data_IF_342072112245
#
_entry.id   IF_342072112245
#
_cell.length_a   1.000
_cell.length_b   1.000
_cell.length_c   1.000
_cell.angle_alpha   90.00
_cell.angle_beta   90.00
_cell.angle_gamma   90.00
#
_symmetry.space_group_name_H-M   'P 1'
#
loop_
_entity.id
_entity.type
_entity.pdbx_description
1 polymer ?
#
# COMPACT_ATOMS: atom_id res chain seq x y z
N UNK A 1 12.34 30.79 11.54
CA UNK A 1 11.65 29.63 11.87
C UNK A 1 10.60 29.48 10.36
N UNK A 2 11.55 28.69 9.21
CA UNK A 2 10.27 28.42 8.18
C UNK A 2 9.77 27.94 8.36
N UNK A 3 8.45 28.69 7.99
CA UNK A 3 7.21 28.14 7.44
C UNK A 3 7.09 26.97 7.17
N UNK A 4 6.36 26.02 7.79
CA UNK A 4 6.19 24.71 7.05
C UNK A 4 4.74 24.64 6.30
N UNK A 5 4.51 24.16 5.30
CA UNK A 5 3.68 23.83 4.45
C UNK A 5 3.03 22.51 4.45
N UNK A 6 2.14 22.36 5.11
CA UNK A 6 1.54 21.08 5.17
C UNK A 6 0.08 20.84 4.24
N UNK A 7 0.53 19.46 3.47
CA UNK A 7 -1.52 19.21 3.02
C UNK A 7 -1.42 17.82 3.61
N UNK A 8 -2.98 18.18 4.11
CA UNK A 8 -3.59 16.99 4.76
C UNK A 8 -4.80 16.54 3.96
N UNK A 9 -4.19 15.00 3.56
CA UNK A 9 -5.00 13.71 2.93
C UNK A 9 -5.91 13.08 3.45
N UNK A 10 -7.37 13.70 3.45
CA UNK A 10 -8.57 13.47 3.72
C UNK A 10 -8.79 11.82 3.42
N UNK A 11 -9.61 10.86 4.22
CA UNK A 11 -9.95 9.80 3.56
C UNK A 11 -11.33 10.26 2.59
N UNK A 12 -11.43 9.64 1.84
CA UNK A 12 -12.72 9.95 0.86
C UNK A 12 -13.91 9.72 2.23
N UNK A 13 -14.92 10.87 2.39
CA UNK A 13 -16.07 9.97 3.17
C UNK A 13 -17.20 9.38 2.15
N UNK A 14 -17.02 7.46 2.47
CA UNK A 14 -17.63 6.82 1.30
C UNK A 14 -18.76 6.04 2.14
N UNK A 15 -19.90 6.49 1.99
CA UNK A 15 -20.66 5.98 2.28
C UNK A 15 -21.66 5.48 0.72
N UNK A 16 -20.83 5.41 -0.49
CA UNK A 16 -22.11 4.91 -1.18
C UNK A 16 -23.18 4.24 -0.66
N UNK A 17 -24.16 4.33 -1.16
CA UNK A 17 -25.65 4.03 -1.09
C UNK A 17 -25.38 2.87 0.19
N UNK A 18 -25.94 3.38 1.42
CA UNK A 18 -26.70 2.10 2.60
C UNK A 18 -27.41 0.81 1.81
N UNK A 19 -26.60 -0.34 1.53
CA UNK A 19 -27.59 -1.55 1.48
C UNK A 19 -28.72 -1.18 1.85
N UNK A 20 -29.86 -1.07 1.76
CA UNK A 20 -31.27 -1.15 2.38
C UNK A 20 -31.82 -2.31 3.19
N UNK A 21 -30.80 -3.46 3.04
CA UNK A 21 -31.15 -5.02 3.60
C UNK A 21 -29.83 -4.82 4.81
N UNK A 22 -28.91 -3.88 5.30
CA UNK A 22 -28.10 -3.79 6.05
C UNK A 22 -28.51 -3.92 7.54
N UNK A 23 -28.15 -5.00 8.35
CA UNK A 23 -28.62 -5.26 10.29
C UNK A 23 -28.42 -3.95 10.80
N UNK A 24 -29.38 -3.26 11.45
CA UNK A 24 -29.29 -2.49 12.13
C UNK A 24 -28.59 -2.19 13.22
N UNK A 25 -27.65 -2.68 13.93
CA UNK A 25 -26.48 -2.59 14.69
C UNK A 25 -25.08 -3.24 13.78
N UNK A 26 -24.81 -3.40 12.13
CA UNK A 26 -24.06 -2.98 11.53
C UNK A 26 -24.38 -1.61 10.95
N UNK A 27 -25.49 -1.23 10.21
CA UNK A 27 -25.24 0.31 10.22
C UNK A 27 -24.93 1.32 11.18
N UNK A 28 -25.47 1.40 12.46
CA UNK A 28 -25.08 1.65 13.76
C UNK A 28 -23.61 1.93 13.89
N UNK A 29 -22.89 1.05 13.98
CA UNK A 29 -21.32 0.25 13.69
C UNK A 29 -20.64 1.37 13.02
N UNK A 30 -21.39 0.78 11.81
CA UNK A 30 -20.76 2.29 10.41
C UNK A 30 -20.69 3.52 10.86
N UNK A 31 -21.77 4.14 10.84
CA UNK A 31 -22.14 5.11 10.87
C UNK A 31 -21.53 5.77 11.98
N UNK A 32 -20.96 4.98 13.31
CA UNK A 32 -20.30 5.57 14.60
C UNK A 32 -18.66 5.49 14.19
N UNK A 33 -18.31 4.37 13.29
CA UNK A 33 -16.95 4.49 12.26
C UNK A 33 -17.03 5.86 11.51
N UNK A 34 -17.87 6.59 10.82
CA UNK A 34 -18.05 7.88 10.15
C UNK A 34 -17.58 8.95 10.94
N UNK A 35 -18.56 8.90 12.28
CA UNK A 35 -18.58 10.23 13.21
C UNK A 35 -16.85 9.61 14.01
N UNK A 36 -16.46 8.77 14.02
CA UNK A 36 -14.68 8.91 15.05
C UNK A 36 -14.16 9.09 14.18
N UNK A 37 -14.02 9.03 12.35
CA UNK A 37 -13.37 9.64 11.62
C UNK A 37 -13.05 11.01 11.34
N UNK A 38 -14.62 11.38 11.34
CA UNK A 38 -15.00 13.17 11.78
C UNK A 38 -14.39 14.51 12.62
N UNK A 39 -14.42 13.32 13.85
CA UNK A 39 -14.32 13.98 14.96
C UNK A 39 -12.51 13.82 15.36
N UNK A 40 -11.86 12.81 14.33
CA UNK A 40 -10.42 12.77 14.46
C UNK A 40 -9.86 13.77 13.43
N UNK A 41 -10.42 14.41 12.31
CA UNK A 41 -10.03 15.11 11.14
C UNK A 41 -10.22 16.53 11.85
N UNK A 42 -10.79 16.96 12.70
CA UNK A 42 -11.58 18.23 13.57
C UNK A 42 -10.29 18.04 14.76
N UNK A 43 -9.94 17.16 15.68
CA UNK A 43 -8.96 17.47 16.30
C UNK A 43 -7.73 17.85 15.71
N UNK A 44 -7.37 16.66 14.67
CA UNK A 44 -6.22 17.32 14.07
C UNK A 44 -5.96 18.30 13.49
N UNK A 45 -7.41 18.84 12.92
CA UNK A 45 -7.20 20.31 12.54
C UNK A 45 -7.27 21.43 13.58
N UNK A 46 -7.96 20.97 14.50
CA UNK A 46 -7.65 22.13 16.01
C UNK A 46 -6.38 22.49 16.40
N UNK A 47 -5.57 21.29 16.16
CA UNK A 47 -3.63 21.14 16.60
C UNK A 47 -2.89 21.83 15.78
N UNK A 48 -3.37 22.02 14.08
CA UNK A 48 -2.67 22.61 13.38
C UNK A 48 -3.42 24.07 13.34
N UNK A 49 -3.94 24.65 14.13
CA UNK A 49 -4.63 25.60 13.72
C UNK A 49 -3.65 26.44 14.97
N UNK A 50 -3.39 25.94 15.70
CA UNK A 50 -2.27 26.51 17.20
C UNK A 50 -1.45 25.88 17.04
N UNK A 51 -0.70 25.85 15.94
CA UNK A 51 0.61 25.76 15.50
C UNK A 51 1.57 26.73 14.02
N UNK A 52 1.89 27.19 14.32
CA UNK A 52 3.04 27.93 13.39
C UNK A 52 3.03 27.51 12.18
N UNK A 53 2.09 26.65 11.34
CA UNK A 53 2.43 26.66 9.81
C UNK A 53 1.04 26.56 9.10
N UNK A 54 1.38 26.62 7.69
CA UNK A 54 0.65 26.90 6.64
C UNK A 54 0.31 25.75 6.40
N UNK A 55 -1.63 25.10 6.15
CA UNK A 55 -1.28 24.03 5.76
C UNK A 55 -3.50 23.64 5.01
N UNK A 56 -3.62 22.88 3.96
CA UNK A 56 -4.54 22.77 3.32
C UNK A 56 -5.13 21.43 3.79
N UNK A 57 -6.79 21.61 3.56
CA UNK A 57 -7.50 19.88 3.73
C UNK A 57 -7.50 19.60 2.15
N UNK A 58 -7.38 18.57 1.75
CA UNK A 58 -7.82 18.07 0.56
C UNK A 58 -8.36 16.58 0.70
N UNK A 59 -9.49 15.99 0.11
CA UNK A 59 -10.54 14.78 0.24
C UNK A 59 -9.43 14.06 -0.79
N UNK A 60 -9.07 12.57 -0.40
CA UNK A 60 -8.03 11.95 -1.43
C UNK A 60 -8.72 11.49 -2.94
N UNK A 61 -9.84 11.31 -2.85
CA UNK A 61 -11.49 11.33 -4.31
C UNK A 61 -11.00 12.47 -4.96
N UNK A 62 -10.33 13.82 -4.61
CA UNK A 62 -10.44 14.97 -5.47
C UNK A 62 -8.85 15.68 -5.89
N UNK A 63 -7.89 14.80 -4.86
CA UNK A 63 -6.83 14.64 -5.45
C UNK A 63 -5.91 13.85 -6.84
N UNK A 64 -5.70 14.27 -8.02
CA UNK A 64 -5.83 13.60 -9.26
C UNK A 64 -4.22 14.13 -9.80
N UNK A 65 -3.25 15.35 -8.97
CA UNK A 65 -2.41 15.59 -9.83
C UNK A 65 -1.23 14.90 -8.58
N UNK A 66 0.35 14.96 -9.00
CA UNK A 66 1.48 14.63 -8.26
C UNK A 66 1.39 16.16 -7.28
N UNK A 67 1.37 15.67 -5.69
CA UNK A 67 2.10 16.28 -4.85
C UNK A 67 2.95 17.53 -4.98
N UNK A 68 2.89 18.27 -5.32
CA UNK A 68 4.02 19.49 -4.87
C UNK A 68 4.19 20.13 -4.21
N UNK A 69 4.70 21.47 -3.85
CA UNK A 69 4.87 22.60 -2.81
C UNK A 69 4.88 21.93 -1.46
N UNK A 70 5.18 21.16 -0.75
CA UNK A 70 4.44 21.36 0.53
C UNK A 70 5.66 20.30 0.92
N UNK A 71 6.05 20.51 2.58
CA UNK A 71 6.81 20.08 3.12
C UNK A 71 6.55 18.79 3.85
N UNK A 72 5.69 18.24 4.14
CA UNK A 72 4.81 17.48 4.85
C UNK A 72 3.57 16.96 4.41
N UNK A 73 3.16 15.87 3.94
CA UNK A 73 1.83 15.10 3.73
C UNK A 73 1.62 14.59 4.96
N UNK A 74 0.23 14.93 5.70
CA UNK A 74 -0.84 14.41 6.44
C UNK A 74 -1.30 13.55 6.04
N UNK A 75 -1.34 12.47 6.18
CA UNK A 75 -2.73 11.17 5.77
C UNK A 75 -3.83 10.72 6.88
N UNK A 76 -4.75 11.48 6.82
CA UNK A 76 -6.16 11.23 7.70
C UNK A 76 -6.84 10.23 7.46
N UNK A 77 -6.88 8.86 7.78
CA UNK A 77 -7.50 7.66 7.82
C UNK A 77 -6.95 6.45 8.19
N UNK A 78 -6.23 5.75 7.35
CA UNK A 78 -5.56 4.67 8.12
C UNK A 78 -4.75 4.32 6.65
N UNK A 79 -3.98 2.75 6.76
CA UNK A 79 -3.30 2.47 5.23
C UNK A 79 -3.17 2.87 4.17
N UNK A 80 -5.06 2.63 3.87
CA UNK A 80 -5.57 2.94 2.32
C UNK A 80 -5.51 3.94 2.31
N UNK A 81 -5.32 5.41 2.99
CA UNK A 81 -5.19 6.64 2.58
C UNK A 81 -3.35 7.05 2.47
N UNK A 82 -3.04 6.55 3.18
CA UNK A 82 -0.92 6.83 3.14
C UNK A 82 -0.93 5.70 1.90
N UNK A 83 -1.86 4.65 1.36
CA UNK A 83 -1.23 4.15 -0.06
C UNK A 83 -2.13 5.49 -1.10
N UNK A 84 -3.20 6.15 -1.20
CA UNK A 84 -3.15 7.38 -1.92
C UNK A 84 -2.59 8.05 -2.30
N UNK A 85 -2.04 8.65 -0.79
CA UNK A 85 -0.62 9.65 -0.88
C UNK A 85 -0.17 8.71 -1.72
N UNK A 86 0.37 7.80 -1.70
CA UNK A 86 1.94 7.64 -2.03
C UNK A 86 1.85 7.15 -3.70
N UNK A 87 0.89 7.46 -4.28
CA UNK A 87 0.63 7.21 -5.83
C UNK A 87 1.10 8.52 -6.61
N UNK A 88 0.69 9.52 -5.45
CA UNK A 88 1.12 10.88 -5.88
C UNK A 88 2.02 11.58 -5.60
N UNK A 89 3.23 10.92 -4.92
CA UNK A 89 4.01 11.13 -3.80
C UNK A 89 5.55 10.77 -4.70
N UNK A 90 6.74 11.89 -4.93
CA UNK A 90 7.81 11.01 -5.41
C UNK A 90 8.91 11.15 -3.82
N UNK A 91 9.81 11.01 -4.20
CA UNK A 91 11.13 10.81 -3.06
C UNK A 91 11.55 11.87 -1.80
N UNK A 92 10.96 13.13 -2.20
CA UNK A 92 11.42 14.06 -1.94
C UNK A 92 10.60 14.50 -0.63
N UNK A 93 9.03 14.79 -0.77
CA UNK A 93 8.17 14.82 0.58
C UNK A 93 8.43 13.62 1.19
N UNK A 94 8.28 13.71 2.80
CA UNK A 94 7.62 12.68 3.42
C UNK A 94 6.30 12.80 4.01
N UNK A 95 5.79 11.86 4.48
CA UNK A 95 3.93 11.48 4.51
C UNK A 95 3.95 10.75 5.97
N UNK A 96 3.42 11.29 7.17
CA UNK A 96 2.74 11.07 7.70
C UNK A 96 1.45 10.04 8.35
N UNK A 97 1.26 8.82 8.30
CA UNK A 97 -0.24 8.48 8.85
C UNK A 97 -0.85 8.71 9.90
N UNK A 98 -2.28 8.80 9.92
CA UNK A 98 -2.72 9.12 11.53
C UNK A 98 -4.12 8.52 11.11
N UNK A 99 -3.80 7.28 11.99
CA UNK A 99 -4.96 6.19 11.87
C UNK A 99 -5.95 7.11 12.78
N UNK A 100 -7.44 7.21 12.14
CA UNK A 100 -8.60 8.14 12.39
C UNK A 100 -9.51 7.33 13.45
N UNK A 101 -8.80 5.64 13.09
CA UNK A 101 -10.48 4.49 13.55
C UNK A 101 -9.99 3.38 13.78
N UNK A 102 -8.69 3.23 14.81
CA UNK A 102 -8.15 2.20 15.20
C UNK A 102 -9.41 1.07 15.43
N UNK A 103 -9.13 -0.05 15.06
CA UNK A 103 -9.30 -1.27 16.01
C UNK A 103 -9.81 -1.03 17.51
N UNK A 104 -10.65 -1.41 17.96
CA UNK A 104 -10.89 -1.22 19.32
C UNK A 104 -11.21 -2.36 19.96
N UNK A 105 -10.25 -3.66 21.19
CA UNK A 105 -10.57 -4.73 21.41
C UNK A 105 -11.56 -5.41 21.69
N UNK A 106 -12.05 -4.20 22.77
CA UNK A 106 -13.14 -4.75 23.46
C UNK A 106 -14.60 -4.32 22.64
N UNK A 107 -14.61 -3.56 21.65
CA UNK A 107 -15.39 -3.61 20.13
C UNK A 107 -15.37 -5.13 19.62
N UNK A 108 -14.25 -5.38 19.29
CA UNK A 108 -14.34 -7.07 18.68
C UNK A 108 -14.86 -7.97 19.17
N UNK A 109 -14.44 -7.84 20.35
CA UNK A 109 -14.85 -8.89 21.45
C UNK A 109 -16.30 -9.09 21.54
N UNK A 110 -17.04 -7.63 21.92
CA UNK A 110 -18.39 -7.65 21.99
C UNK A 110 -19.36 -7.83 21.09
N UNK A 111 -18.72 -8.13 19.62
CA UNK A 111 -19.44 -8.33 18.37
C UNK A 111 -19.07 -9.62 18.02
N UNK A 112 -18.36 -10.09 18.22
CA UNK A 112 -17.68 -11.37 17.88
C UNK A 112 -18.40 -12.66 17.40
N UNK A 113 -19.77 -12.40 18.29
CA UNK A 113 -20.95 -13.32 17.35
C UNK A 113 -21.83 -12.79 16.52
N UNK A 114 -21.45 -11.60 16.03
CA UNK A 114 -22.66 -11.07 15.35
C UNK A 114 -21.77 -10.48 14.04
N UNK A 115 -21.18 -10.22 14.37
CA UNK A 115 -20.22 -9.18 13.05
C UNK A 115 -18.57 -8.92 13.20
N UNK A 116 -17.71 -8.57 12.32
CA UNK A 116 -16.71 -8.77 12.58
C UNK A 116 -16.54 -7.01 12.44
N UNK A 117 -16.06 -6.62 14.19
CA UNK A 117 -16.03 -5.28 14.27
C UNK A 117 -15.02 -5.06 14.35
N UNK A 118 -13.43 -5.08 13.76
CA UNK A 118 -12.36 -4.50 13.21
C UNK A 118 -12.26 -3.10 12.66
N UNK A 119 -11.58 -2.73 13.08
CA UNK A 119 -11.99 -1.26 12.01
C UNK A 119 -10.34 -0.97 11.47
N UNK A 120 -9.95 0.18 11.57
CA UNK A 120 -8.33 -0.18 10.52
C UNK A 120 -7.29 -0.07 11.46
N UNK A 121 -6.15 -1.27 10.85
CA UNK A 121 -4.88 -1.61 11.84
C UNK A 121 -4.10 -0.73 11.63
N UNK A 122 -3.69 0.25 10.42
CA UNK A 122 -2.80 1.42 10.91
C UNK A 122 -1.48 1.16 11.19
N UNK A 123 -0.87 0.20 10.25
CA UNK A 123 -0.25 -0.82 10.29
C UNK A 123 1.28 0.32 9.79
N UNK A 124 1.16 1.25 8.87
CA UNK A 124 1.88 2.43 8.56
C UNK A 124 1.88 3.90 9.15
N UNK A 125 1.02 3.33 9.97
CA UNK A 125 0.55 4.72 10.43
C UNK A 125 1.41 5.19 11.59
N UNK A 126 2.62 6.18 12.21
CA UNK A 126 3.02 6.47 13.10
C UNK A 126 1.69 7.20 14.04
N UNK A 127 0.96 7.81 13.87
CA UNK A 127 0.35 8.39 14.94
C UNK A 127 -1.12 8.12 15.09
N UNK A 128 -2.07 8.21 15.94
CA UNK A 128 -3.73 8.23 16.16
C UNK A 128 -3.66 9.77 16.92
N UNK A 129 -5.46 10.06 17.12
CA UNK A 129 -5.65 10.95 17.72
C UNK A 129 -5.07 11.50 18.83
N UNK A 130 -4.92 10.08 19.83
CA UNK A 130 -4.37 10.41 21.00
C UNK A 130 -2.71 10.71 21.12
N UNK A 131 -1.81 10.71 20.30
CA UNK A 131 -0.39 11.09 20.06
C UNK A 131 0.01 11.97 19.02
N UNK A 132 -1.14 12.29 18.21
CA UNK A 132 -1.08 12.99 16.49
C UNK A 132 -0.05 14.32 17.73
N UNK A 133 -0.51 15.33 18.21
CA UNK A 133 0.57 16.34 18.85
C UNK A 133 1.68 16.38 18.88
N UNK A 134 2.34 15.49 19.45
CA UNK A 134 3.23 14.89 20.06
C UNK A 134 4.44 14.10 19.03
N UNK A 135 4.35 13.76 17.79
CA UNK A 135 4.33 12.89 16.57
C UNK A 135 4.47 14.38 16.04
N UNK A 136 3.81 15.23 16.02
CA UNK A 136 3.98 16.16 14.75
C UNK A 136 4.64 17.35 15.52
N UNK A 137 4.66 17.91 16.46
CA UNK A 137 5.98 18.39 17.22
C UNK A 137 7.35 17.55 17.12
N UNK A 138 7.46 16.46 17.44
CA UNK A 138 8.90 15.63 16.66
C UNK A 138 9.55 15.87 15.57
N UNK A 139 8.32 15.53 14.84
CA UNK A 139 8.46 16.20 13.27
C UNK A 139 9.05 17.87 12.94
N UNK A 140 7.69 18.38 13.00
CA UNK A 140 8.51 19.88 13.07
C UNK A 140 9.76 20.49 13.75
N UNK A 141 9.58 19.88 14.48
CA UNK A 141 11.33 19.79 15.92
C UNK A 141 12.54 19.17 14.76
N UNK A 142 12.26 18.23 13.67
CA UNK A 142 13.23 17.38 13.39
C UNK A 142 14.20 16.29 14.59
N UNK A 143 13.41 16.15 15.45
CA UNK A 143 13.66 15.20 16.37
C UNK A 143 13.09 13.70 15.89
N UNK A 144 11.94 13.26 14.80
CA UNK A 144 11.94 12.32 14.39
C UNK A 144 12.04 12.48 13.07
N UNK A 145 12.77 11.35 12.33
CA UNK A 145 13.61 11.19 10.64
C UNK A 145 12.32 10.48 10.06
N UNK A 146 11.99 10.42 9.00
CA UNK A 146 11.20 9.80 8.14
C UNK A 146 12.13 8.54 7.86
N UNK A 147 11.82 7.33 7.82
CA UNK A 147 12.34 6.19 6.59
C UNK A 147 11.65 6.03 5.46
N UNK A 148 12.56 5.46 4.56
CA UNK A 148 12.61 4.83 3.32
C UNK A 148 12.18 4.06 3.06
N UNK A 149 10.64 4.14 2.84
CA UNK A 149 10.08 2.27 1.77
C UNK A 149 10.17 2.35 0.41
N UNK A 150 10.67 1.23 0.37
CA UNK A 150 10.81 0.53 -1.34
C UNK A 150 9.56 0.34 -1.77
N UNK A 151 9.59 1.03 -3.12
CA UNK A 151 8.38 0.83 -3.96
C UNK A 151 8.56 0.15 -5.57
N UNK A 152 7.49 -0.55 -5.53
CA UNK A 152 7.88 -1.63 -7.33
C UNK A 152 7.49 -0.58 -8.39
N UNK A 153 8.75 -0.86 -9.21
CA UNK A 153 8.67 -0.06 -10.87
C UNK A 153 8.09 -1.57 -11.58
N UNK A 154 7.50 -0.71 -12.20
CA UNK A 154 6.56 -1.64 -13.27
C UNK A 154 6.98 -0.85 -14.48
N UNK A 155 7.59 -1.73 -15.59
CA UNK A 155 7.42 -1.74 -17.24
C UNK A 155 6.65 -2.02 -18.02
N UNK A 156 6.39 -1.77 -18.82
CA UNK A 156 5.38 -2.61 -19.83
C UNK A 156 5.63 -2.72 -21.27
N UNK A 157 6.68 -3.36 -21.89
CA UNK A 157 7.44 -3.11 -23.50
C UNK A 157 8.19 -2.12 -23.11
N UNK A 158 9.16 -2.30 -21.89
CA UNK A 158 9.74 -0.97 -22.01
C UNK A 158 9.49 0.53 -21.83
N UNK A 159 8.26 0.69 -21.17
CA UNK A 159 7.40 2.01 -21.10
C UNK A 159 7.28 1.73 -19.43
N UNK A 160 7.48 2.73 -18.91
CA UNK A 160 7.07 3.42 -17.73
C UNK A 160 6.17 3.53 -17.23
N UNK A 161 5.37 3.02 -16.16
CA UNK A 161 3.92 3.25 -15.84
C UNK A 161 3.80 4.01 -14.95
N UNK A 162 3.43 5.37 -14.75
CA UNK A 162 3.38 6.27 -14.22
C UNK A 162 3.07 5.89 -12.32
N UNK A 163 2.54 4.82 -12.06
CA UNK A 163 2.39 4.84 -10.53
C UNK A 163 3.61 3.78 -10.14
N UNK A 164 3.79 3.73 -8.65
CA UNK A 164 4.52 2.55 -8.25
C UNK A 164 4.08 1.98 -6.78
N UNK A 165 3.92 1.01 -6.97
CA UNK A 165 3.26 0.10 -5.68
C UNK A 165 3.69 0.41 -4.62
N UNK A 166 3.13 0.87 -3.53
CA UNK A 166 3.84 0.78 -2.04
C UNK A 166 3.38 -0.62 -1.68
N UNK A 167 2.37 -1.19 -1.63
CA UNK A 167 1.80 -2.77 -1.17
C UNK A 167 2.36 -3.71 -1.90
N UNK A 168 1.47 -3.84 -3.50
CA UNK A 168 1.77 -4.74 -3.77
C UNK A 168 1.39 -4.26 -5.60
N UNK A 169 1.58 -5.44 -6.43
CA UNK A 169 0.90 -5.62 -7.54
C UNK A 169 0.29 -7.13 -7.82
N UNK A 170 -0.91 -7.16 -8.73
CA UNK A 170 -1.82 -8.61 -9.31
C UNK A 170 -1.38 -8.14 -11.00
N UNK A 171 -0.94 -9.18 -10.76
CA UNK A 171 -1.23 -9.65 -12.88
C UNK A 171 -1.64 -10.79 -13.11
N UNK A 172 -2.92 -10.53 -13.67
CA UNK A 172 -4.00 -11.70 -13.46
C UNK A 172 -4.75 -11.40 -14.36
N UNK A 173 -5.62 -12.68 -15.06
CA UNK A 173 -6.44 -12.28 -15.96
C UNK A 173 -7.82 -11.42 -15.36
N UNK A 174 -8.01 -10.67 -16.28
CA UNK A 174 -9.39 -10.05 -15.17
C UNK A 174 -10.70 -10.45 -14.91
N UNK A 175 -11.05 -11.40 -15.36
CA UNK A 175 -11.87 -12.74 -15.37
C UNK A 175 -11.21 -13.57 -14.15
N UNK A 176 -12.05 -13.98 -12.90
CA UNK A 176 -11.18 -14.78 -11.77
C UNK A 176 -11.30 -16.48 -12.51
N UNK A 177 -12.43 -16.67 -12.78
CA UNK A 177 -12.65 -18.14 -13.77
C UNK A 177 -12.17 -18.30 -14.85
N UNK A 178 -10.78 -17.52 -15.23
CA UNK A 178 -9.92 -17.84 -16.04
C UNK A 178 -8.68 -18.49 -15.93
N UNK A 179 -7.86 -18.82 -16.14
CA UNK A 179 -6.41 -19.27 -16.16
C UNK A 179 -5.71 -18.13 -17.07
N UNK A 180 -4.80 -17.83 -15.50
CA UNK A 180 -3.61 -16.98 -16.55
C UNK A 180 -2.34 -17.67 -16.61
N UNK A 181 -2.14 -17.67 -17.73
CA UNK A 181 -0.74 -17.75 -18.42
C UNK A 181 0.35 -17.12 -18.96
N UNK A 182 1.53 -16.93 -18.38
CA UNK A 182 2.93 -16.05 -18.27
C UNK A 182 4.26 -17.24 -17.99
N UNK A 183 5.32 -16.33 -18.43
CA UNK A 183 6.33 -17.23 -18.36
C UNK A 183 6.79 -16.06 -17.74
N UNK A 184 8.08 -16.28 -16.85
CA UNK A 184 8.97 -15.24 -15.68
C UNK A 184 10.48 -15.52 -16.01
N UNK A 185 11.63 -14.81 -15.30
CA UNK A 185 12.23 -15.00 -14.94
C UNK A 185 13.27 -13.95 -14.69
N UNK A 186 14.05 -14.15 -13.52
CA UNK A 186 14.19 -13.25 -13.04
C UNK A 186 16.26 -12.86 -13.40
N UNK A 187 15.94 -11.64 -13.95
CA UNK A 187 17.72 -10.87 -14.34
C UNK A 187 18.27 -9.95 -13.04
N UNK A 188 19.44 -10.64 -13.21
CA UNK A 188 20.93 -9.51 -12.25
C UNK A 188 21.34 -9.02 -13.64
N UNK A 189 21.91 -7.97 -12.91
CA UNK A 189 22.99 -6.66 -13.45
C UNK A 189 24.44 -7.84 -14.32
N UNK A 190 24.65 -7.77 -14.97
CA UNK A 190 26.31 -8.59 -15.62
C UNK A 190 25.97 -10.01 -14.91
N UNK A 191 24.88 -10.92 -14.63
CA UNK A 191 24.63 -12.12 -14.75
C UNK A 191 23.89 -12.82 -15.71
N UNK A 192 23.81 -14.06 -15.94
CA UNK A 192 22.90 -15.19 -16.58
C UNK A 192 21.80 -15.15 -16.27
N UNK A 193 20.29 -15.02 -16.94
CA UNK A 193 19.34 -14.84 -16.71
C UNK A 193 18.99 -16.23 -15.95
N UNK A 194 18.11 -16.29 -14.46
CA UNK A 194 17.59 -17.41 -14.17
C UNK A 194 16.84 -18.14 -14.91
N UNK A 195 16.79 -19.64 -15.13
CA UNK A 195 15.83 -20.27 -15.88
C UNK A 195 14.05 -19.90 -15.53
N UNK A 196 13.62 -20.30 -17.37
CA UNK A 196 12.66 -19.86 -17.62
C UNK A 196 11.68 -20.55 -16.95
N UNK A 197 10.89 -20.10 -16.21
CA UNK A 197 9.43 -20.63 -15.24
C UNK A 197 8.32 -20.11 -16.24
N UNK A 198 7.66 -21.38 -16.83
CA UNK A 198 6.31 -21.65 -17.56
C UNK A 198 5.08 -21.63 -16.66
N UNK A 199 4.10 -20.86 -16.52
CA UNK A 199 3.46 -21.20 -15.52
C UNK A 199 1.93 -20.96 -15.92
N UNK A 200 1.05 -21.93 -15.28
CA UNK A 200 -0.74 -21.55 -15.60
C UNK A 200 -1.26 -21.67 -14.37
N UNK A 201 -1.59 -20.56 -13.82
CA UNK A 201 -2.05 -20.40 -13.02
C UNK A 201 -3.13 -19.01 -12.22
N UNK A 202 -4.10 -18.62 -11.28
CA UNK A 202 -4.75 -17.87 -10.90
C UNK A 202 -3.73 -15.83 -10.80
N UNK A 203 -2.49 -15.99 -11.33
CA UNK A 203 -1.89 -15.08 -10.95
C UNK A 203 -0.55 -14.84 -10.86
N UNK A 204 0.12 -13.75 -11.00
CA UNK A 204 1.38 -13.06 -9.88
C UNK A 204 1.02 -11.89 -9.09
N UNK A 205 1.88 -12.44 -7.80
CA UNK A 205 1.65 -11.23 -6.98
C UNK A 205 3.19 -11.04 -6.66
N UNK A 206 3.07 -9.34 -6.60
CA UNK A 206 4.77 -9.41 -6.26
C UNK A 206 4.23 -8.21 -4.93
N UNK A 207 4.91 -8.49 -3.80
CA UNK A 207 4.96 -7.32 -2.60
C UNK A 207 5.83 -6.40 -2.40
N UNK A 208 6.00 -5.72 -1.61
CA UNK A 208 7.24 -4.80 -1.07
C UNK A 208 7.23 -5.44 0.38
N UNK A 209 7.90 -5.10 1.01
CA UNK A 209 7.86 -5.51 2.62
C UNK A 209 6.58 -4.38 3.78
N UNK A 210 5.95 -3.10 3.17
CA UNK A 210 4.98 -2.90 3.15
C UNK A 210 4.20 -3.27 2.85
N UNK A 211 3.88 -4.28 1.62
CA UNK A 211 2.60 -5.36 1.20
C UNK A 211 2.63 -6.45 2.38
N UNK A 212 4.03 -6.64 2.32
CA UNK A 212 3.99 -8.05 2.90
C UNK A 212 2.86 -9.03 4.15
N UNK A 213 2.52 -7.84 4.28
CA UNK A 213 1.34 -8.59 5.70
C UNK A 213 0.32 -8.08 5.15
N UNK A 214 -0.32 -7.88 4.41
CA UNK A 214 -1.32 -7.91 3.60
C UNK A 214 -1.81 -8.73 2.69
N UNK A 215 -2.02 -8.74 1.35
CA UNK A 215 -3.09 -9.88 0.27
C UNK A 215 -1.62 -10.83 0.28
N UNK A 216 -0.39 -10.52 0.52
CA UNK A 216 0.63 -11.45 0.26
C UNK A 216 0.45 -12.34 1.30
N UNK A 217 0.66 -11.98 2.97
CA UNK A 217 0.67 -12.90 3.97
C UNK A 217 -0.48 -13.78 3.74
N UNK A 218 -1.72 -13.47 2.97
CA UNK A 218 -2.85 -13.97 2.57
C UNK A 218 -3.13 -15.00 1.87
N UNK A 219 -2.21 -14.89 0.98
CA UNK A 219 -1.84 -15.55 0.02
C UNK A 219 -0.62 -16.79 0.15
N UNK A 220 0.19 -16.86 1.19
CA UNK A 220 0.68 -17.88 1.66
C UNK A 220 2.26 -17.26 2.00
N UNK A 221 2.31 -15.62 1.92
CA UNK A 221 3.86 -15.28 1.65
C UNK A 221 4.24 -15.31 3.52
N UNK A 222 5.26 -14.80 3.60
CA UNK A 222 5.67 -14.23 4.82
C UNK A 222 5.97 -12.38 5.01
N UNK A 223 6.03 -12.32 6.28
CA UNK A 223 6.43 -10.67 6.58
C UNK A 223 7.55 -10.72 6.53
N UNK A 224 7.94 -9.37 6.07
CA UNK A 224 9.53 -9.26 6.11
C UNK A 224 9.55 -7.53 6.67
N UNK A 225 10.62 -7.20 6.78
CA UNK A 225 11.43 -6.15 7.64
C UNK A 225 10.81 -4.92 7.08
N UNK A 226 10.16 -4.44 7.62
CA UNK A 226 9.47 -3.13 6.68
C UNK A 226 10.70 -1.99 6.34
N UNK A 227 11.98 -2.11 6.51
CA UNK A 227 13.14 -1.95 5.58
C UNK A 227 13.96 -2.11 4.66
N UNK A 228 13.10 -3.59 4.53
CA UNK A 228 13.21 -4.76 3.31
C UNK A 228 13.50 -3.88 2.52
N UNK A 229 14.71 -4.03 0.92
CA UNK A 229 14.67 -3.45 -0.25
C UNK A 229 14.45 -4.08 -1.20
N UNK A 230 13.95 -5.48 -0.58
CA UNK A 230 13.70 -7.07 -1.25
C UNK A 230 12.08 -6.82 -1.74
N UNK A 231 11.54 -7.34 -3.02
CA UNK A 231 10.44 -8.01 -3.09
C UNK A 231 10.06 -9.21 -2.92
N UNK A 232 8.90 -9.73 -2.31
CA UNK A 232 7.95 -11.08 -2.31
C UNK A 232 7.49 -11.13 -3.65
N UNK A 233 7.72 -12.32 -3.93
CA UNK A 233 6.88 -12.74 -5.53
C UNK A 233 6.36 -14.11 -5.32
N UNK A 234 5.05 -14.23 -5.53
CA UNK A 234 4.10 -15.62 -5.76
C UNK A 234 3.24 -15.66 -6.84
N UNK A 235 3.31 -16.81 -7.30
CA UNK A 235 2.40 -17.41 -7.95
C UNK A 235 0.88 -17.82 -7.32
N UNK A 236 0.46 -17.45 -8.05
CA UNK A 236 -0.98 -17.55 -7.01
C UNK A 236 -1.72 -18.78 -7.55
N UNK A 237 -2.00 -19.95 -6.98
CA UNK A 237 -2.79 -21.07 -7.21
C UNK A 237 -2.33 -22.24 -8.72
N UNK A 238 -0.73 -21.87 -8.65
CA UNK A 238 -0.32 -23.08 -9.74
C UNK A 238 -1.10 -24.05 -10.18
N UNK A 239 -1.11 -24.01 -11.40
CA UNK A 239 -1.62 -25.75 -11.82
C UNK A 239 -0.77 -26.65 -12.32
N UNK A 240 -0.42 -27.83 -11.45
CA UNK A 240 0.51 -28.98 -11.48
C UNK A 240 1.53 -28.31 -11.51
N UNK A 241 1.99 -27.71 -10.15
CA UNK A 241 3.70 -27.19 -10.34
C UNK A 241 4.76 -28.00 -10.59
N UNK A 242 4.21 -29.37 -10.41
CA UNK A 242 6.01 -30.09 -10.40
C UNK A 242 7.10 -30.07 -10.25
N UNK A 243 8.18 -30.55 -10.94
CA UNK A 243 9.35 -30.16 -10.36
C UNK A 243 9.64 -28.31 -10.36
N UNK A 244 9.02 -27.64 -10.72
CA UNK A 244 9.16 -26.65 -10.31
C UNK A 244 8.68 -25.70 -9.35
N UNK A 245 7.83 -26.20 -8.30
CA UNK A 245 7.26 -25.65 -7.32
C UNK A 245 8.46 -24.75 -6.48
N UNK A 246 9.43 -24.87 -6.35
CA UNK A 246 10.37 -24.26 -5.46
C UNK A 246 10.07 -22.69 -6.22
N UNK A 247 10.23 -22.73 -7.72
CA UNK A 247 10.32 -21.37 -8.19
C UNK A 247 9.10 -20.25 -7.93
N UNK A 248 7.85 -21.22 -7.63
CA UNK A 248 6.67 -20.45 -7.75
C UNK A 248 6.26 -18.97 -6.37
N UNK A 249 7.45 -19.34 -5.73
CA UNK A 249 7.61 -18.51 -4.76
C UNK A 249 8.78 -17.91 -4.50
N UNK A 250 9.44 -16.66 -4.11
CA UNK A 250 10.98 -15.66 -3.94
C UNK A 250 11.03 -14.72 -3.70
N UNK A 251 12.21 -14.35 -3.72
CA UNK A 251 12.76 -12.84 -3.66
C UNK A 251 12.83 -12.21 -4.79
N UNK A 252 12.73 -10.77 -5.32
CA UNK A 252 13.45 -10.38 -6.37
C UNK A 252 14.55 -9.55 -5.15
N UNK A 253 15.75 -9.49 -5.38
CA UNK A 253 16.79 -8.34 -5.09
C UNK A 253 16.63 -7.56 -5.65
N UNK A 254 17.20 -6.25 -5.44
CA UNK A 254 17.70 -4.84 -4.75
C UNK A 254 18.45 -4.82 -6.36
N UNK A 255 18.71 -5.24 -6.72
CA UNK A 255 19.76 -5.10 -8.07
C UNK A 255 19.36 -6.51 -9.31
N UNK A 256 17.80 -7.13 -8.75
CA UNK A 256 17.26 -7.85 -9.66
C UNK A 256 15.93 -7.30 -10.61
N UNK A 257 15.84 -7.54 -11.45
CA UNK A 257 14.38 -7.36 -11.88
C UNK A 257 13.63 -8.96 -12.08
N UNK A 258 12.31 -8.99 -12.44
CA UNK A 258 11.68 -9.90 -13.01
C UNK A 258 11.02 -9.54 -14.21
N UNK A 259 11.48 -10.03 -15.10
CA UNK A 259 10.88 -10.45 -16.69
C UNK A 259 9.80 -11.51 -16.99
N UNK A 260 8.27 -10.73 -17.72
CA UNK A 260 7.66 -11.70 -17.21
C UNK A 260 6.67 -11.80 -18.88
N UNK A 261 6.44 -12.54 -19.03
CA UNK A 261 6.07 -12.33 -20.90
C UNK A 261 4.90 -13.02 -20.73
N UNK A 262 3.59 -12.00 -20.70
CA UNK A 262 2.07 -12.64 -20.85
C UNK A 262 1.32 -13.39 -21.52
N UNK A 263 1.17 -14.71 -21.70
CA UNK A 263 0.71 -15.44 -22.70
C UNK A 263 -0.94 -15.46 -22.83
N UNK A 264 -1.48 -14.89 -22.41
CA UNK A 264 -3.05 -14.48 -22.64
C UNK A 264 -3.64 -13.24 -23.62
N UNK A 265 -4.80 -13.46 -24.13
CA UNK A 265 -5.79 -12.60 -24.70
C UNK A 265 -5.71 -10.78 -24.28
N UNK A 266 -6.29 -11.73 -23.09
CA UNK A 266 -6.54 -10.48 -21.83
C UNK A 266 -5.60 -10.84 -20.68
N UNK A 267 -5.21 -9.20 -20.27
CA UNK A 267 -4.43 -9.39 -18.58
C UNK A 267 -4.72 -7.85 -17.90
N UNK A 268 -4.45 -7.73 -16.80
CA UNK A 268 -4.32 -6.48 -16.36
C UNK A 268 -3.31 -6.74 -15.23
N UNK A 269 -3.18 -5.56 -15.04
CA UNK A 269 -1.68 -5.04 -13.78
C UNK A 269 -2.80 -4.24 -12.41
N UNK A 270 -2.96 -4.97 -11.68
CA UNK A 270 -3.65 -4.17 -10.51
C UNK A 270 -2.30 -3.69 -9.79
N UNK A 271 -2.36 -2.34 -9.02
CA UNK A 271 -1.77 -1.68 -8.50
C UNK A 271 -2.08 -1.28 -6.96
N UNK A 272 -2.18 -1.78 -5.80
CA UNK A 272 -2.11 -1.50 -4.42
C UNK A 272 -3.37 -1.87 -4.10
N UNK A 273 -4.26 -2.72 -4.96
CA UNK A 273 -5.49 -3.01 -4.80
C UNK A 273 -6.19 -3.08 -6.53
N UNK A 274 -7.28 -2.62 -6.56
CA UNK A 274 -8.18 -2.43 -7.91
C UNK A 274 -8.56 -1.18 -8.48
N UNK A 275 -8.20 0.01 -7.86
CA UNK A 275 -8.51 1.44 -8.49
C UNK A 275 -7.28 1.63 -9.41
N UNK A 276 -6.54 1.35 -9.49
CA UNK A 276 -5.34 1.47 -10.47
C UNK A 276 -4.65 0.54 -10.90
N UNK A 277 -5.73 0.27 -12.68
CA UNK A 277 -5.27 -1.16 -13.10
C UNK A 277 -4.78 -0.60 -14.66
N UNK A 278 -3.80 -1.20 -14.78
CA UNK A 278 -3.00 -0.85 -16.69
C UNK A 278 -3.43 -2.50 -17.62
N UNK A 279 -4.66 -2.59 -18.30
CA UNK A 279 -4.57 -3.75 -19.66
C UNK A 279 -3.24 -3.95 -20.25
N UNK A 280 -3.11 -5.42 -20.25
CA UNK A 280 -2.38 -6.29 -21.14
C UNK A 280 -2.54 -7.15 -21.70
N UNK A 281 -1.89 -7.50 -22.67
CA UNK A 281 -2.27 -8.15 -23.89
C UNK A 281 -1.02 -9.36 -24.44
N UNK A 282 -1.81 -10.65 -24.92
CA UNK A 282 -0.86 -11.60 -25.19
C UNK A 282 0.93 -10.66 -26.02
N UNK A 283 1.72 -11.45 -25.43
CA UNK A 283 3.08 -11.06 -25.92
C UNK A 283 3.59 -9.67 -25.07
N UNK A 284 3.10 -9.30 -24.53
CA UNK A 284 3.28 -8.47 -23.44
C UNK A 284 4.13 -8.46 -22.47
N UNK A 285 5.56 -7.37 -22.50
CA UNK A 285 6.98 -8.10 -21.47
C UNK A 285 6.62 -7.02 -20.33
N UNK A 286 6.35 -7.39 -19.08
CA UNK A 286 6.36 -6.77 -17.96
C UNK A 286 7.69 -6.99 -16.93
N UNK A 287 8.38 -5.75 -16.80
CA UNK A 287 9.33 -5.69 -16.40
C UNK A 287 8.73 -5.26 -14.39
N UNK A 288 9.46 -5.87 -13.57
CA UNK A 288 9.09 -5.64 -12.27
C UNK A 288 10.16 -5.36 -11.73
N UNK A 289 10.57 -4.51 -10.46
CA UNK A 289 12.04 -4.35 -10.01
C UNK A 289 11.57 -3.52 -8.71
N UNK A 290 12.44 -3.44 -7.46
CA UNK A 290 12.33 -2.40 -6.18
C UNK A 290 13.38 -1.49 -6.97
N UNK A 291 13.42 -0.68 -8.23
CA UNK A 291 14.27 0.61 -8.12
C UNK A 291 13.28 1.85 -8.47
N UNK A 292 11.79 1.43 -8.37
CA UNK A 292 11.08 2.72 -8.03
C UNK A 292 11.98 4.01 -6.58
N UNK A 293 11.66 5.12 -6.98
CA UNK A 293 12.04 6.02 -5.91
C UNK A 293 11.45 5.84 -4.60
N UNK A 294 12.00 5.83 -3.54
CA UNK A 294 11.33 4.92 -2.22
C UNK A 294 10.96 6.14 -1.37
N UNK A 295 9.77 5.64 -0.81
CA UNK A 295 8.45 6.87 -0.32
C UNK A 295 8.92 6.72 1.01
N UNK A 296 9.51 8.21 1.40
CA UNK A 296 9.95 8.79 3.04
C UNK A 296 8.44 8.53 3.87
N UNK A 297 8.27 7.84 5.34
CA UNK A 297 7.59 7.85 6.06
C UNK A 297 7.70 7.93 7.45
N UNK A 298 7.11 8.43 8.22
CA UNK A 298 7.14 8.00 9.58
C UNK A 298 6.40 7.34 9.93
N UNK A 299 7.38 6.13 10.22
CA UNK A 299 6.96 5.12 10.68
C UNK A 299 6.70 4.55 12.43
N UNK A 300 5.78 3.70 12.46
CA UNK A 300 5.55 3.67 14.16
C UNK A 300 7.09 2.88 14.69
N UNK A 301 7.09 3.33 16.07
CA UNK A 301 8.23 2.94 16.78
C UNK A 301 8.20 1.05 16.41
N UNK A 302 7.48 0.63 16.90
CA UNK A 302 7.23 -0.49 17.00
C UNK A 302 7.95 -1.82 15.34
N UNK A 303 7.46 -1.10 14.56
CA UNK A 303 7.81 -1.73 13.18
C UNK A 303 9.83 -1.04 12.90
N UNK A 304 10.23 -0.21 13.19
CA UNK A 304 11.75 -0.13 13.13
C UNK A 304 12.21 -0.65 14.29
N UNK A 305 11.71 -1.23 15.61
CA UNK A 305 12.66 -1.90 16.48
C UNK A 305 12.76 -3.17 16.18
N UNK A 306 11.63 -3.72 15.17
CA UNK A 306 11.97 -5.02 14.61
C UNK A 306 12.82 -5.17 13.47
N UNK A 307 12.94 -3.76 12.68
CA UNK A 307 13.58 -3.56 11.34
C UNK A 307 15.50 -3.83 12.09
N UNK A 308 15.88 -3.27 13.30
CA UNK A 308 17.40 -3.25 14.03
C UNK A 308 17.59 -4.36 14.66
N UNK A 309 16.61 -5.42 14.95
CA UNK A 309 17.08 -6.89 15.53
C UNK A 309 17.43 -8.20 13.88
#
# INVERSE_FOLDING_TARGET
>A
MTMKKLLLLLKPSGLSAQPSHTHPRVLHFLNNRQKVHGESVNFCQEILQKKSVEWKAVLGNNLTEPINDVDLVVAIGGDGTLLLASHLMDDKIPVLGVNSDPTRIDEVEKFSGEFNAARSTGHLCAATVENFEHVLDGILENRIAPSKLTRIKISVNALDLPTYALNDILVANPCPASISRFSFRIAKENQPFSPLVNVRSSGLRVSTAAGSTAAMHSAGGFPMLILSRFLQYMVREPISPGAVSDSMHGLIKHNETMNTTWACRKGVIYIDGSHINYAIKDGDIIQISPKAPSLKVFLPDHLLRLAKM
#
